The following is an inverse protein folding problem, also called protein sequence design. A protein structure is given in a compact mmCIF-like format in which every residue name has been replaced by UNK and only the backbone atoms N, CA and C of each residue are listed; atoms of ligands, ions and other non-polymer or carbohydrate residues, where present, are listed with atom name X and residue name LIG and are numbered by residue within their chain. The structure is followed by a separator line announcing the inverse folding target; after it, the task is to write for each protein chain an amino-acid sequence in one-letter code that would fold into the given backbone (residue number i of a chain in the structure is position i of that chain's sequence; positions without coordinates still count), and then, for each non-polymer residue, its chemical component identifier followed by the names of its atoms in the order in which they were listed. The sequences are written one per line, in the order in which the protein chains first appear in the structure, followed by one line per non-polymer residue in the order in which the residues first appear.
data_IF_377003918336
#
_entry.id   IF_377003918336
#
_cell.length_a   1.000
_cell.length_b   1.000
_cell.length_c   1.000
_cell.angle_alpha   90.00
_cell.angle_beta   90.00
_cell.angle_gamma   90.00
#
_symmetry.space_group_name_H-M   'P 1'
#
loop_
_entity.id
_entity.type
_entity.pdbx_description
1 polymer ?
#
# COMPACT_ATOMS: atom_id res chain seq x y z
N UNK A 1 -48.23 40.36 -43.08
CA UNK A 1 -47.57 39.29 -42.13
C UNK A 1 -46.42 39.43 -41.69
N UNK A 2 -46.27 40.32 -41.19
CA UNK A 2 -44.73 40.53 -40.33
C UNK A 2 -43.95 39.18 -40.03
N UNK A 3 -42.64 38.91 -41.26
CA UNK A 3 -41.81 37.80 -41.08
C UNK A 3 -40.66 38.79 -40.00
N UNK A 4 -41.13 38.11 -38.41
CA UNK A 4 -40.22 38.07 -37.65
C UNK A 4 -38.23 37.72 -38.09
N UNK A 5 -37.96 38.12 -38.29
CA UNK A 5 -36.37 37.81 -38.81
C UNK A 5 -35.06 37.30 -37.11
N UNK A 6 -34.98 36.65 -37.07
CA UNK A 6 -33.98 36.36 -36.02
C UNK A 6 -32.45 37.61 -36.11
N UNK A 7 -32.06 38.08 -35.67
CA UNK A 7 -30.83 38.49 -35.50
C UNK A 7 -29.51 38.35 -34.80
N UNK A 8 -28.72 38.30 -35.33
CA UNK A 8 -27.20 38.21 -34.59
C UNK A 8 -26.78 39.32 -34.38
N UNK A 9 -26.66 40.20 -33.51
CA UNK A 9 -26.34 41.62 -33.39
C UNK A 9 -24.42 41.21 -33.10
N UNK A 10 -23.74 40.21 -32.69
CA UNK A 10 -22.22 40.41 -32.74
C UNK A 10 -22.28 40.15 -34.23
N UNK A 11 -22.56 39.92 -35.23
CA UNK A 11 -22.41 39.33 -36.46
C UNK A 11 -23.11 39.64 -38.01
N UNK A 12 -23.77 40.41 -37.19
CA UNK A 12 -25.03 41.45 -37.79
C UNK A 12 -25.38 40.16 -39.13
N UNK A 13 -25.67 39.07 -39.02
CA UNK A 13 -26.87 37.67 -39.61
C UNK A 13 -28.01 37.70 -39.28
N UNK A 14 -29.21 37.67 -40.09
CA UNK A 14 -30.48 37.49 -40.24
C UNK A 14 -30.75 36.26 -40.33
N UNK A 15 -31.75 35.52 -39.63
CA UNK A 15 -32.02 33.97 -40.14
C UNK A 15 -33.62 34.13 -39.85
N UNK A 16 -34.43 33.47 -40.71
CA UNK A 16 -35.95 33.29 -41.21
C UNK A 16 -36.61 31.95 -39.82
N UNK A 17 -35.27 31.15 -39.47
CA UNK A 17 -35.97 30.55 -38.45
C UNK A 17 -34.85 30.43 -37.24
N UNK A 18 -35.40 30.37 -36.08
CA UNK A 18 -35.00 30.67 -34.90
C UNK A 18 -34.07 29.03 -34.50
N UNK A 19 -34.32 28.29 -34.38
CA UNK A 19 -33.60 26.72 -34.89
C UNK A 19 -32.20 27.23 -35.35
N UNK A 20 -32.05 27.81 -36.57
CA UNK A 20 -30.93 28.27 -37.55
C UNK A 20 -30.33 29.56 -36.89
N UNK A 21 -30.99 30.61 -36.30
CA UNK A 21 -30.54 31.30 -34.91
C UNK A 21 -29.57 30.42 -34.09
N UNK A 22 -30.48 29.59 -33.43
CA UNK A 22 -29.84 29.37 -32.16
C UNK A 22 -28.49 28.10 -32.48
N UNK A 23 -28.36 27.14 -33.73
CA UNK A 23 -27.58 26.48 -33.89
C UNK A 23 -26.38 27.60 -34.55
N UNK A 24 -26.32 29.05 -34.88
CA UNK A 24 -25.56 29.55 -35.31
C UNK A 24 -24.86 29.98 -34.29
N UNK A 25 -25.58 30.16 -32.89
CA UNK A 25 -25.04 31.00 -31.62
C UNK A 25 -24.34 29.79 -30.94
N UNK A 26 -24.65 28.49 -31.07
CA UNK A 26 -23.61 27.63 -30.55
C UNK A 26 -22.25 27.35 -31.25
N UNK A 27 -22.45 27.28 -32.90
CA UNK A 27 -21.63 26.64 -33.50
C UNK A 27 -20.60 27.75 -34.16
N UNK A 28 -20.74 29.15 -34.30
CA UNK A 28 -20.35 30.44 -34.99
C UNK A 28 -19.33 30.66 -33.84
N UNK A 29 -18.18 30.46 -34.82
CA UNK A 29 -16.56 31.16 -34.23
C UNK A 29 -16.66 32.64 -34.54
N UNK A 30 -17.84 33.61 -34.89
CA UNK A 30 -18.12 35.06 -34.68
C UNK A 30 -17.80 35.60 -33.34
N UNK A 31 -18.20 34.89 -32.34
CA UNK A 31 -18.50 34.98 -31.05
C UNK A 31 -18.56 33.90 -29.82
N UNK A 32 -17.91 34.46 -28.73
CA UNK A 32 -17.87 34.03 -27.75
C UNK A 32 -18.61 33.43 -26.99
N UNK A 33 -19.62 32.83 -27.51
CA UNK A 33 -21.03 32.48 -26.78
C UNK A 33 -21.16 31.13 -25.84
N UNK A 34 -21.93 31.15 -25.05
CA UNK A 34 -21.90 30.29 -23.80
C UNK A 34 -22.94 29.43 -23.99
N UNK A 35 -23.94 28.48 -24.48
CA UNK A 35 -24.99 28.31 -24.61
C UNK A 35 -25.77 27.81 -23.38
N UNK A 36 -25.05 27.65 -22.26
CA UNK A 36 -25.53 27.00 -20.83
C UNK A 36 -26.34 28.19 -20.13
N UNK A 37 -25.49 29.67 -19.92
CA UNK A 37 -25.64 30.99 -19.48
C UNK A 37 -26.32 31.76 -20.19
N UNK A 38 -26.36 31.12 -21.75
CA UNK A 38 -27.22 32.00 -22.84
C UNK A 38 -26.98 33.22 -22.88
N UNK A 39 -25.53 33.35 -22.56
CA UNK A 39 -24.53 34.81 -22.53
C UNK A 39 -23.53 34.97 -23.98
N UNK A 40 -23.25 35.66 -23.99
CA UNK A 40 -22.04 36.16 -25.59
C UNK A 40 -20.64 36.99 -24.71
N UNK A 41 -19.64 36.66 -24.99
CA UNK A 41 -18.73 37.68 -24.15
C UNK A 41 -17.75 38.26 -25.50
N UNK A 42 -17.05 39.42 -24.97
CA UNK A 42 -16.17 40.69 -25.52
C UNK A 42 -15.36 39.83 -26.37
N UNK A 43 -14.58 38.79 -26.07
CA UNK A 43 -13.54 37.74 -26.41
C UNK A 43 -13.40 37.00 -26.03
N UNK A 44 -12.11 35.68 -26.23
CA UNK A 44 -12.42 34.43 -25.81
C UNK A 44 -11.34 34.12 -24.30
N UNK A 45 -10.89 35.39 -24.17
CA UNK A 45 -10.34 35.52 -22.63
C UNK A 45 -11.63 35.64 -21.68
N UNK A 46 -12.41 36.37 -22.00
CA UNK A 46 -13.80 36.72 -21.25
C UNK A 46 -14.61 35.90 -20.74
N UNK A 47 -14.76 35.60 -21.73
CA UNK A 47 -15.30 33.73 -22.06
C UNK A 47 -14.58 32.74 -21.60
N UNK A 48 -13.31 32.63 -21.27
CA UNK A 48 -12.41 31.82 -20.61
C UNK A 48 -12.34 32.13 -19.01
N UNK A 49 -12.57 33.22 -18.88
CA UNK A 49 -12.66 33.75 -17.36
C UNK A 49 -14.20 33.42 -17.05
N UNK A 50 -14.85 33.84 -17.40
CA UNK A 50 -16.47 33.01 -17.32
C UNK A 50 -16.37 31.55 -17.06
N UNK A 51 -15.95 30.76 -17.76
CA UNK A 51 -15.75 29.10 -17.84
C UNK A 51 -14.84 28.55 -16.29
N UNK A 52 -14.36 29.47 -15.87
CA UNK A 52 -12.83 29.11 -14.84
C UNK A 52 -13.63 30.06 -13.15
N UNK A 53 -14.70 30.86 -13.14
CA UNK A 53 -15.09 32.22 -12.30
C UNK A 53 -16.62 32.04 -12.02
N UNK A 54 -16.83 31.49 -12.82
CA UNK A 54 -18.62 31.47 -12.56
C UNK A 54 -19.13 29.97 -11.94
N UNK A 55 -20.02 30.12 -11.21
CA UNK A 55 -20.51 28.75 -10.53
C UNK A 55 -21.44 28.23 -11.05
N UNK A 56 -21.81 28.53 -12.29
CA UNK A 56 -22.91 28.33 -13.29
C UNK A 56 -21.69 27.35 -14.38
N UNK A 57 -20.36 27.13 -14.11
CA UNK A 57 -19.51 26.30 -15.23
C UNK A 57 -18.40 25.53 -14.70
N UNK A 58 -18.82 25.16 -13.36
CA UNK A 58 -17.85 24.09 -12.36
C UNK A 58 -17.06 23.49 -13.04
N UNK A 59 -16.33 23.45 -13.61
CA UNK A 59 -15.17 22.45 -14.19
C UNK A 59 -14.16 22.95 -13.47
N UNK A 60 -13.22 22.00 -12.45
CA UNK A 60 -12.87 21.76 -11.64
C UNK A 60 -11.23 21.09 -12.95
N UNK A 61 -10.67 22.49 -13.06
CA UNK A 61 -9.42 21.75 -14.26
C UNK A 61 -8.24 21.46 -13.59
N UNK A 62 -8.48 21.35 -12.20
CA UNK A 62 -7.36 20.59 -11.25
C UNK A 62 -8.67 19.72 -10.23
N UNK A 63 -8.76 18.57 -10.54
CA UNK A 63 -9.22 17.03 -9.58
C UNK A 63 -8.61 17.57 -8.34
N UNK A 64 -7.28 17.65 -8.45
CA UNK A 64 -6.25 17.63 -7.34
C UNK A 64 -6.99 18.76 -6.24
N UNK A 65 -7.00 20.07 -6.78
CA UNK A 65 -7.65 21.42 -6.24
C UNK A 65 -8.81 20.98 -5.66
N UNK A 66 -9.81 20.49 -5.82
CA UNK A 66 -11.07 20.19 -5.33
C UNK A 66 -11.06 19.70 -4.47
N UNK A 67 -10.33 18.14 -4.93
CA UNK A 67 -10.77 17.31 -3.68
C UNK A 67 -10.07 17.82 -2.31
N UNK A 68 -8.68 18.26 -2.56
CA UNK A 68 -7.82 19.18 -1.46
C UNK A 68 -8.60 19.69 -0.35
N UNK A 69 -9.36 20.84 -1.31
CA UNK A 69 -10.39 21.32 -0.78
C UNK A 69 -11.69 20.80 0.06
N UNK A 70 -12.21 20.54 -0.98
CA UNK A 70 -13.49 19.76 -0.72
C UNK A 70 -13.76 18.51 -0.04
N UNK A 71 -12.42 17.60 -0.26
CA UNK A 71 -12.79 16.53 0.27
C UNK A 71 -11.46 16.04 1.08
N UNK A 72 -10.86 17.42 1.75
CA UNK A 72 -9.69 16.73 2.78
C UNK A 72 -9.64 15.78 3.68
N UNK A 73 -11.02 15.28 3.44
CA UNK A 73 -11.26 14.54 4.95
C UNK A 73 -11.69 13.08 4.46
N UNK A 74 -11.51 13.14 3.27
CA UNK A 74 -11.69 11.82 2.33
C UNK A 74 -10.37 11.43 0.77
N UNK A 75 -9.62 12.55 1.26
CA UNK A 75 -8.39 12.68 0.10
C UNK A 75 -7.32 12.85 0.83
N UNK A 76 -6.22 11.38 0.30
CA UNK A 76 -5.06 12.12 0.32
C UNK A 76 -4.02 12.34 -1.23
N UNK A 77 -3.08 14.37 -0.43
CA UNK A 77 -2.94 14.67 -2.08
C UNK A 77 -1.77 14.14 -2.00
N UNK A 78 -0.61 13.89 -1.12
CA UNK A 78 0.85 13.01 -1.73
C UNK A 78 0.49 12.14 -3.26
N UNK A 79 -0.51 10.95 -2.33
CA UNK A 79 -0.94 10.12 -3.27
C UNK A 79 -2.00 10.12 -4.64
N UNK A 80 -2.65 11.39 -4.63
CA UNK A 80 -3.73 11.56 -5.66
C UNK A 80 -4.86 10.62 -5.66
N UNK A 81 -5.28 9.92 -4.17
CA UNK A 81 -6.24 8.87 -4.36
C UNK A 81 -7.48 9.44 -3.21
N UNK A 82 -8.66 9.39 -3.83
CA UNK A 82 -10.32 9.97 -2.74
C UNK A 82 -10.64 8.07 -2.11
N UNK A 83 -10.50 8.22 -1.17
CA UNK A 83 -11.41 7.56 -0.49
C UNK A 83 -13.05 7.73 -0.11
N UNK A 84 -13.19 6.31 0.14
CA UNK A 84 -14.81 6.54 -0.19
C UNK A 84 -15.03 6.57 1.99
N UNK A 85 -14.70 6.64 2.35
CA UNK A 85 -14.38 7.02 3.71
C UNK A 85 -13.27 7.70 4.47
N UNK A 86 -13.39 8.21 5.83
CA UNK A 86 -12.45 8.44 6.78
C UNK A 86 -11.36 7.42 6.88
N UNK A 87 -12.17 6.10 7.34
CA UNK A 87 -11.43 5.48 8.07
C UNK A 87 -10.38 4.52 7.02
N UNK A 88 -10.77 4.09 6.02
CA UNK A 88 -10.33 4.27 4.73
C UNK A 88 -8.99 4.63 4.37
N UNK A 89 -9.14 6.61 4.60
CA UNK A 89 -8.03 7.30 4.19
C UNK A 89 -6.93 7.56 5.76
N UNK A 90 -7.71 7.03 7.17
CA UNK A 90 -6.72 7.18 8.23
C UNK A 90 -6.06 5.74 7.96
N UNK A 91 -6.49 5.10 7.60
CA UNK A 91 -5.64 3.42 7.53
C UNK A 91 -4.37 3.71 6.17
N UNK A 92 -4.85 4.42 5.58
CA UNK A 92 -3.73 4.59 4.38
C UNK A 92 -2.76 5.55 4.94
N UNK A 93 -3.12 6.43 5.22
CA UNK A 93 -2.13 7.79 6.04
C UNK A 93 -1.05 6.62 7.06
N UNK A 94 -2.12 5.63 7.91
CA UNK A 94 -1.23 4.80 8.50
C UNK A 94 -0.31 3.77 7.82
N UNK A 95 -0.38 3.70 6.51
CA UNK A 95 0.32 2.37 5.99
C UNK A 95 1.64 2.72 5.27
N UNK A 96 2.60 2.23 4.72
CA UNK A 96 3.79 2.14 4.46
C UNK A 96 4.21 3.12 3.15
N UNK A 97 3.12 3.90 2.90
CA UNK A 97 2.87 4.97 1.87
C UNK A 97 3.64 5.97 2.41
N UNK A 98 3.52 6.70 3.95
CA UNK A 98 2.84 8.00 4.21
C UNK A 98 4.49 8.06 5.43
N UNK A 99 4.24 6.61 5.91
CA UNK A 99 4.67 6.63 7.26
C UNK A 99 5.98 6.39 7.03
N UNK A 100 7.01 7.32 7.71
CA UNK A 100 8.64 7.48 7.78
C UNK A 100 9.14 5.79 7.77
N UNK A 101 10.13 5.87 7.06
CA UNK A 101 10.88 4.46 6.66
C UNK A 101 12.06 4.26 8.06
N UNK A 102 11.71 4.31 9.16
CA UNK A 102 12.76 4.23 10.34
C UNK A 102 13.55 3.28 10.16
N UNK A 103 13.04 1.76 9.93
CA UNK A 103 13.73 0.55 9.86
C UNK A 103 14.96 0.54 9.04
N UNK A 104 15.91 0.84 8.49
CA UNK A 104 16.72 0.23 7.48
C UNK A 104 17.27 -1.02 7.52
N UNK A 105 17.81 -2.01 6.19
CA UNK A 105 18.38 -3.02 6.24
C UNK A 105 19.64 -2.57 6.48
N UNK A 106 20.11 -3.37 7.61
CA UNK A 106 21.49 -3.37 8.28
C UNK A 106 22.54 -4.13 6.81
N UNK A 107 22.12 -4.70 6.42
CA UNK A 107 22.57 -5.80 5.54
C UNK A 107 23.54 -5.03 4.05
N UNK A 108 24.56 -4.99 3.66
CA UNK A 108 25.91 -4.09 3.23
C UNK A 108 25.31 -4.18 1.78
N UNK A 109 24.42 -4.82 1.25
CA UNK A 109 23.78 -5.06 -0.49
C UNK A 109 22.30 -4.69 -0.37
N UNK A 110 21.57 -4.51 0.61
CA UNK A 110 19.76 -4.32 0.79
C UNK A 110 20.14 -2.77 0.71
N UNK A 111 19.36 -2.06 0.32
CA UNK A 111 18.80 -0.33 0.74
C UNK A 111 17.75 -0.33 0.81
N UNK A 112 16.97 -1.45 1.36
CA UNK A 112 15.31 -1.30 1.78
C UNK A 112 15.48 -0.73 3.24
N UNK A 113 14.15 -0.03 3.25
CA UNK A 113 13.58 0.42 4.30
C UNK A 113 12.64 0.05 4.42
N UNK A 114 11.81 0.12 6.13
CA UNK A 114 10.51 -0.37 6.43
C UNK A 114 10.05 0.00 7.38
N UNK A 115 9.00 0.01 7.45
CA UNK A 115 8.23 1.23 8.34
C UNK A 115 7.69 0.50 9.99
N UNK A 116 8.25 -0.27 10.01
CA UNK A 116 8.44 -1.21 11.67
C UNK A 116 9.22 -2.11 11.63
N UNK A 117 9.70 -2.78 12.60
CA UNK A 117 10.79 -4.04 13.01
C UNK A 117 10.04 -5.41 12.59
N UNK A 118 9.13 -5.66 12.96
CA UNK A 118 8.16 -6.80 12.32
C UNK A 118 7.88 -6.93 9.96
N UNK A 119 7.80 -5.90 9.83
CA UNK A 119 7.83 -5.78 8.23
C UNK A 119 9.87 -5.86 8.25
N UNK A 120 10.60 -5.29 8.67
CA UNK A 120 12.25 -5.85 8.28
C UNK A 120 12.18 -6.83 8.57
N UNK A 121 12.05 -7.71 9.79
CA UNK A 121 12.41 -9.06 9.88
C UNK A 121 11.01 -9.92 8.77
N UNK A 122 10.25 -9.70 8.57
CA UNK A 122 9.37 -10.31 7.40
C UNK A 122 10.11 -10.31 6.10
N UNK A 123 10.92 -9.26 6.10
CA UNK A 123 11.87 -9.23 4.93
C UNK A 123 13.18 -10.05 4.64
N UNK A 124 13.33 -10.36 6.30
CA UNK A 124 14.70 -11.72 6.04
C UNK A 124 13.87 -13.17 5.70
N UNK A 125 13.23 -13.40 6.38
CA UNK A 125 12.19 -14.45 6.84
C UNK A 125 11.48 -14.67 5.21
N UNK A 126 11.00 -13.70 4.68
CA UNK A 126 10.62 -13.83 3.13
C UNK A 126 11.74 -14.41 1.78
N UNK A 127 12.94 -14.53 2.42
CA UNK A 127 14.27 -14.86 1.32
C UNK A 127 14.06 -13.93 0.29
N UNK A 128 14.07 -12.44 0.81
CA UNK A 128 14.06 -11.68 -0.74
C UNK A 128 15.16 -10.38 -0.36
N UNK A 129 15.90 -10.71 1.16
CA UNK A 129 16.99 -9.55 0.84
C UNK A 129 18.46 -9.87 0.14
N UNK A 130 18.85 -8.59 -0.81
CA UNK A 130 19.87 -8.82 -1.46
C UNK A 130 21.30 -9.22 -0.55
N UNK A 131 21.38 -8.83 0.95
CA UNK A 131 22.65 -9.17 1.78
C UNK A 131 22.55 -10.94 1.78
N UNK A 132 21.32 -11.63 1.65
CA UNK A 132 21.93 -13.10 1.70
C UNK A 132 21.10 -13.47 3.11
N UNK A 133 21.12 -12.73 4.27
CA UNK A 133 20.22 -12.88 5.40
C UNK A 133 18.98 -13.16 5.33
N UNK A 134 18.25 -14.33 5.83
CA UNK A 134 17.11 -14.90 5.28
C UNK A 134 16.94 -15.38 6.48
N UNK A 135 15.78 -16.70 6.50
CA UNK A 135 14.76 -17.18 7.63
C UNK A 135 15.66 -18.11 8.76
N UNK A 136 16.71 -18.81 8.12
CA UNK A 136 17.21 -19.78 8.75
C UNK A 136 18.32 -19.17 9.80
N UNK A 137 19.05 -17.75 8.98
CA UNK A 137 19.99 -16.69 9.72
C UNK A 137 18.72 -15.82 10.85
N UNK A 138 18.12 -15.87 10.70
CA UNK A 138 16.77 -14.95 11.75
C UNK A 138 16.77 -16.32 13.14
N UNK A 139 16.46 -17.03 12.36
CA UNK A 139 15.98 -18.17 13.64
C UNK A 139 17.27 -19.05 14.48
N UNK A 140 18.33 -18.94 13.87
CA UNK A 140 19.83 -19.06 14.46
C UNK A 140 20.10 -17.80 14.99
N UNK A 141 20.67 -17.09 14.56
CA UNK A 141 21.07 -15.74 15.30
C UNK A 141 20.07 -15.52 16.35
N UNK A 142 18.51 -15.76 16.23
CA UNK A 142 17.43 -14.89 17.31
C UNK A 142 17.66 -15.63 18.29
N UNK A 143 17.39 -17.23 18.35
CA UNK A 143 17.82 -18.18 19.47
C UNK A 143 18.85 -18.58 19.91
N UNK A 144 20.00 -18.50 19.11
CA UNK A 144 21.31 -18.97 19.64
C UNK A 144 22.32 -17.90 20.39
N UNK A 145 21.98 -16.60 20.01
CA UNK A 145 22.61 -15.30 20.80
C UNK A 145 21.94 -14.29 21.54
N UNK A 146 20.52 -13.88 20.60
CA UNK A 146 19.96 -12.86 21.03
C UNK A 146 19.28 -13.29 22.33
N UNK A 147 18.19 -14.53 22.35
CA UNK A 147 17.09 -14.49 23.57
C UNK A 147 17.67 -16.10 24.26
N UNK A 148 18.79 -15.73 24.55
CA UNK A 148 19.69 -16.94 24.86
C UNK A 148 18.92 -17.57 26.04
N UNK A 149 17.98 -17.01 26.96
CA UNK A 149 17.42 -17.43 28.17
C UNK A 149 15.64 -18.06 27.48
N UNK A 150 15.64 -18.03 26.44
CA UNK A 150 14.07 -18.58 25.36
C UNK A 150 13.21 -18.29 25.96
N UNK A 151 12.90 -16.98 26.25
CA UNK A 151 11.73 -16.14 26.27
C UNK A 151 10.87 -16.06 25.99
N UNK A 152 11.63 -15.85 24.55
CA UNK A 152 10.48 -15.73 22.83
C UNK A 152 10.73 -16.53 21.87
N UNK A 153 11.63 -16.91 22.14
CA UNK A 153 12.05 -18.58 21.21
C UNK A 153 12.19 -19.87 21.86
N UNK A 154 11.70 -20.66 21.43
CA UNK A 154 11.99 -22.23 21.83
C UNK A 154 12.71 -22.74 20.98
N UNK A 155 14.17 -23.24 21.43
CA UNK A 155 15.04 -23.64 20.15
C UNK A 155 14.64 -25.39 19.64
N UNK A 156 14.21 -25.60 20.83
CA UNK A 156 13.71 -27.53 20.26
C UNK A 156 12.68 -27.26 19.22
N UNK A 157 12.25 -25.96 18.70
CA UNK A 157 10.99 -26.43 17.63
C UNK A 157 11.90 -25.22 16.25
N UNK A 158 12.75 -25.10 16.59
CA UNK A 158 13.94 -24.47 15.24
C UNK A 158 14.70 -25.81 14.34
N UNK A 159 14.44 -25.81 13.48
CA UNK A 159 14.56 -27.05 12.92
C UNK A 159 15.59 -26.20 11.06
N UNK A 160 15.99 -27.31 11.16
CA UNK A 160 16.76 -26.86 9.44
C UNK A 160 15.49 -27.04 7.79
N UNK A 161 15.75 -26.29 7.26
CA UNK A 161 14.82 -26.20 5.74
C UNK A 161 14.75 -27.60 5.38
N UNK A 162 13.56 -28.07 5.70
CA UNK A 162 13.22 -29.85 4.91
C UNK A 162 13.60 -29.97 3.58
N UNK A 163 14.35 -30.79 3.43
CA UNK A 163 15.50 -31.30 1.88
C UNK A 163 14.25 -32.11 1.56
N UNK A 164 13.03 -31.63 0.82
CA UNK A 164 12.39 -32.38 0.43
C UNK A 164 12.01 -32.17 -1.49
N UNK A 165 12.60 -33.34 -1.83
CA UNK A 165 12.43 -33.87 -3.62
C UNK A 165 10.78 -33.42 -3.96
N UNK A 166 11.31 -31.94 -4.73
CA UNK A 166 9.72 -32.04 -5.21
C UNK A 166 9.43 -32.34 -6.57
N UNK A 167 8.10 -32.99 -6.57
CA UNK A 167 7.60 -33.97 -7.59
C UNK A 167 6.26 -33.54 -7.84
N UNK A 168 6.08 -33.20 -9.39
CA UNK A 168 4.72 -32.86 -9.55
C UNK A 168 3.80 -33.90 -9.59
N UNK A 169 2.65 -33.41 -9.07
CA UNK A 169 1.29 -34.39 -8.94
C UNK A 169 1.13 -35.15 -10.80
N UNK A 170 -0.35 -36.44 -10.32
CA UNK A 170 -0.56 -36.67 -12.41
C UNK A 170 -1.10 -35.27 -13.30
N UNK A 171 -1.31 -34.24 -12.63
CA UNK A 171 -1.94 -33.02 -13.50
C UNK A 171 -1.09 -31.98 -13.72
N UNK A 172 0.40 -32.28 -13.46
CA UNK A 172 1.55 -31.25 -13.56
C UNK A 172 1.32 -30.00 -12.18
N UNK A 173 1.06 -30.46 -11.37
CA UNK A 173 1.24 -29.27 -10.09
C UNK A 173 1.67 -29.48 -8.94
N UNK A 174 2.15 -28.61 -8.15
CA UNK A 174 3.27 -29.43 -7.20
C UNK A 174 1.91 -28.81 -5.47
N UNK A 175 1.47 -30.03 -5.39
CA UNK A 175 0.83 -29.73 -4.01
C UNK A 175 1.80 -29.79 -2.73
N UNK A 176 1.42 -29.31 -2.07
CA UNK A 176 2.06 -29.12 -0.76
C UNK A 176 1.97 -30.36 -0.01
N UNK A 177 2.78 -30.72 0.62
CA UNK A 177 2.48 -32.08 1.44
C UNK A 177 1.46 -32.01 3.09
N UNK A 178 2.24 -30.70 3.32
CA UNK A 178 1.67 -30.60 5.12
C UNK A 178 0.52 -29.74 5.21
N UNK A 179 -0.02 -28.86 3.92
CA UNK A 179 -1.12 -27.94 3.85
C UNK A 179 -1.61 -28.00 2.20
N UNK A 180 -3.35 -27.36 2.04
CA UNK A 180 -4.09 -27.84 1.30
C UNK A 180 -3.36 -26.80 0.00
N UNK A 181 -2.01 -26.30 -0.59
CA UNK A 181 -1.86 -25.56 -0.88
C UNK A 181 -1.82 -26.49 -2.37
N UNK A 182 -1.88 -25.92 -3.41
CA UNK A 182 -1.69 -26.20 -4.82
C UNK A 182 -0.48 -25.05 -5.03
N UNK A 183 0.67 -25.66 -6.20
CA UNK A 183 1.31 -24.18 -6.72
C UNK A 183 1.52 -24.97 -8.20
N UNK A 184 1.69 -23.85 -9.13
CA UNK A 184 1.65 -24.12 -10.51
C UNK A 184 3.86 -24.56 -10.99
N UNK A 185 4.52 -23.93 -10.02
CA UNK A 185 5.81 -24.68 -10.11
C UNK A 185 6.62 -25.28 -9.01
N UNK A 186 7.48 -25.68 -9.41
CA UNK A 186 8.37 -26.58 -8.17
C UNK A 186 9.20 -25.83 -7.34
N UNK A 187 9.52 -24.27 -7.97
CA UNK A 187 10.03 -23.33 -7.63
C UNK A 187 9.44 -22.94 -6.49
N UNK A 188 7.86 -22.53 -6.64
CA UNK A 188 6.92 -21.74 -5.99
C UNK A 188 6.32 -22.70 -4.70
N UNK A 189 6.89 -24.17 -4.90
CA UNK A 189 6.86 -25.02 -3.70
C UNK A 189 7.73 -24.84 -3.00
N UNK A 190 8.68 -24.47 -3.35
CA UNK A 190 10.29 -24.72 -2.91
C UNK A 190 10.30 -23.47 -1.69
N UNK A 191 10.06 -22.36 -2.14
CA UNK A 191 10.01 -21.60 -1.53
C UNK A 191 8.81 -21.46 -0.26
N UNK A 192 7.60 -22.29 -1.04
CA UNK A 192 6.72 -22.14 0.16
C UNK A 192 7.02 -23.00 1.24
N UNK A 193 7.69 -24.07 0.89
CA UNK A 193 8.54 -24.65 2.19
C UNK A 193 9.13 -24.45 3.15
N UNK A 194 9.92 -23.24 2.95
CA UNK A 194 10.96 -22.53 3.18
C UNK A 194 10.40 -21.08 4.04
N UNK A 195 9.05 -21.12 4.10
CA UNK A 195 8.18 -20.28 4.81
C UNK A 195 8.20 -20.64 6.23
N UNK A 196 7.95 -19.43 7.04
CA UNK A 196 7.63 -20.10 8.81
C UNK A 196 7.28 -20.55 8.95
N UNK A 197 6.10 -20.73 8.42
CA UNK A 197 5.32 -22.19 8.42
C UNK A 197 5.40 -23.29 8.44
N UNK A 198 6.19 -24.18 7.51
CA UNK A 198 6.63 -25.18 7.28
C UNK A 198 8.53 -25.45 7.27
N UNK A 199 8.91 -24.23 7.64
CA UNK A 199 10.22 -24.36 7.25
C UNK A 199 10.66 -25.18 8.90
N UNK A 200 10.06 -24.99 10.10
CA UNK A 200 10.29 -25.62 11.22
C UNK A 200 8.85 -26.49 11.23
N UNK A 201 8.65 -27.91 10.39
CA UNK A 201 8.17 -28.59 10.46
C UNK A 201 6.21 -28.35 11.18
N UNK A 202 5.80 -26.91 10.71
CA UNK A 202 4.51 -26.50 11.36
C UNK A 202 4.68 -26.32 12.92
N UNK A 203 5.73 -26.18 13.10
CA UNK A 203 6.23 -25.83 15.12
C UNK A 203 5.76 -23.77 14.68
N UNK A 204 5.63 -23.63 15.79
CA UNK A 204 5.28 -22.19 16.39
C UNK A 204 6.40 -22.07 17.59
N UNK A 205 7.54 -21.69 16.73
CA UNK A 205 8.94 -21.76 17.60
C UNK A 205 8.50 -20.37 18.62
N UNK A 206 8.12 -19.80 18.26
CA UNK A 206 8.47 -18.36 18.59
C UNK A 206 6.66 -17.65 19.80
N UNK A 207 7.12 -17.13 20.66
CA UNK A 207 5.64 -17.32 21.92
C UNK A 207 6.06 -15.98 22.88
N UNK A 208 4.56 -15.55 22.51
CA UNK A 208 4.54 -13.95 23.70
C UNK A 208 4.92 -14.64 24.91
N UNK A 209 5.24 -14.50 26.37
CA UNK A 209 6.26 -15.05 27.32
C UNK A 209 4.46 -13.99 28.31
N UNK A 210 3.36 -13.19 27.81
CA UNK A 210 2.66 -12.88 28.55
C UNK A 210 1.53 -13.91 29.22
N UNK A 211 1.28 -14.09 30.75
CA UNK A 211 0.18 -15.22 30.72
C UNK A 211 -0.94 -14.93 30.13
N UNK A 212 -1.25 -13.87 30.06
CA UNK A 212 -2.74 -13.22 29.46
C UNK A 212 -2.63 -13.23 28.24
N UNK A 213 -2.26 -13.32 27.39
CA UNK A 213 -1.98 -13.25 26.09
C UNK A 213 -2.87 -14.44 25.27
N UNK A 214 -4.18 -14.42 24.50
CA UNK A 214 -4.88 -15.16 24.13
C UNK A 214 -4.34 -16.06 22.72
N UNK A 215 -3.36 -15.32 22.47
CA UNK A 215 -2.64 -16.16 21.14
C UNK A 215 -0.92 -16.09 21.03
N UNK A 216 -0.37 -16.79 22.03
CA UNK A 216 1.02 -17.11 23.07
C UNK A 216 2.01 -18.07 21.89
N UNK A 217 1.72 -17.87 20.46
CA UNK A 217 2.49 -19.14 19.98
C UNK A 217 2.06 -18.29 18.65
N UNK A 218 3.31 -18.43 17.65
CA UNK A 218 4.25 -17.67 16.62
C UNK A 218 4.56 -18.51 16.05
N UNK A 219 4.73 -19.07 14.40
CA UNK A 219 5.26 -19.26 13.21
C UNK A 219 6.34 -18.52 12.86
N UNK A 220 6.58 -17.11 13.36
CA UNK A 220 7.87 -16.31 12.94
C UNK A 220 8.41 -14.93 14.00
N UNK A 221 9.68 -14.80 14.15
CA UNK A 221 9.76 -13.69 15.10
C UNK A 221 8.94 -12.31 14.31
N UNK A 222 9.02 -12.05 13.12
CA UNK A 222 8.14 -11.23 12.52
C UNK A 222 6.57 -11.33 12.61
N UNK A 223 6.05 -12.12 12.85
CA UNK A 223 4.62 -12.81 13.59
C UNK A 223 4.94 -12.27 15.29
N UNK A 224 5.51 -12.75 15.72
CA UNK A 224 5.56 -12.35 17.20
C UNK A 224 5.56 -10.47 17.54
N UNK A 225 6.69 -9.65 16.46
CA UNK A 225 7.00 -8.68 16.63
C UNK A 225 5.83 -7.86 16.11
N UNK A 226 4.86 -8.17 14.94
CA UNK A 226 4.01 -7.65 14.54
C UNK A 226 2.65 -7.94 15.44
N UNK A 227 2.53 -8.71 16.46
CA UNK A 227 1.66 -8.78 17.84
C UNK A 227 2.27 -8.16 19.09
N UNK A 228 3.16 -7.53 19.07
CA UNK A 228 3.89 -6.62 20.26
C UNK A 228 3.73 -5.05 20.22
N UNK A 229 3.71 -4.98 18.44
CA UNK A 229 3.52 -3.99 17.69
C UNK A 229 1.92 -3.10 17.71
N UNK A 230 0.79 -3.99 17.72
CA UNK A 230 -0.59 -3.88 17.35
C UNK A 230 -1.56 -4.34 18.43
N UNK A 231 -0.86 -5.01 20.01
CA UNK A 231 -1.70 -5.60 20.86
C UNK A 231 -0.99 -4.69 22.42
N UNK A 232 -1.59 -4.48 22.83
CA UNK A 232 -1.34 -4.28 24.47
C UNK A 232 -0.87 -5.24 25.50
N UNK A 233 -0.10 -6.34 25.19
CA UNK A 233 0.30 -7.41 25.69
C UNK A 233 1.83 -6.99 26.60
N UNK A 234 1.32 -6.53 27.78
CA UNK A 234 2.12 -6.56 28.55
C UNK A 234 3.47 -5.42 27.81
N UNK A 235 3.64 -4.67 27.89
CA UNK A 235 4.79 -3.47 27.75
C UNK A 235 6.02 -4.09 27.47
N UNK A 236 6.19 -4.61 28.99
CA UNK A 236 7.55 -4.60 29.54
C UNK A 236 8.52 -5.86 28.33
N UNK A 237 7.70 -6.53 28.19
CA UNK A 237 7.78 -7.37 27.40
C UNK A 237 8.09 -7.28 25.69
N UNK A 238 7.35 -6.63 24.93
CA UNK A 238 7.38 -5.87 24.03
C UNK A 238 9.10 -5.07 23.96
N UNK A 239 9.75 -4.02 25.16
CA UNK A 239 10.60 -3.25 24.80
C UNK A 239 11.62 -4.67 24.82
N UNK A 240 11.17 -5.51 26.33
CA UNK A 240 13.22 -6.40 25.75
C UNK A 240 12.87 -7.21 24.73
N UNK A 241 12.00 -7.46 23.54
CA UNK A 241 12.08 -8.15 22.48
C UNK A 241 12.07 -7.00 21.21
N UNK A 242 12.17 -5.66 21.32
CA UNK A 242 12.54 -4.92 20.65
C UNK A 242 13.99 -4.75 20.68
N UNK A 243 14.45 -4.60 22.19
CA UNK A 243 15.98 -3.95 22.86
C UNK A 243 16.63 -5.42 22.06
N UNK A 244 16.15 -6.75 22.31
CA UNK A 244 17.12 -7.59 21.24
C UNK A 244 17.03 -7.90 20.08
N UNK A 245 16.39 -7.50 19.35
CA UNK A 245 16.17 -7.12 18.26
C UNK A 245 17.11 -6.19 17.59
N UNK A 246 16.69 -4.93 17.93
CA UNK A 246 17.74 -3.67 17.17
C UNK A 246 19.12 -3.93 17.99
N UNK A 247 19.43 -4.20 19.18
CA UNK A 247 21.02 -4.15 19.81
C UNK A 247 21.61 -5.49 19.56
N UNK A 248 21.51 -6.52 19.16
CA UNK A 248 21.62 -7.62 18.88
C UNK A 248 21.24 -8.48 17.43
N UNK A 249 20.22 -8.17 17.10
CA UNK A 249 19.79 -9.08 15.74
C UNK A 249 20.34 -7.82 14.38
N UNK A 250 19.88 -6.62 14.57
CA UNK A 250 20.35 -6.31 13.58
C UNK A 250 21.75 -5.66 13.26
N UNK A 251 22.63 -5.81 14.90
CA UNK A 251 24.02 -5.79 14.67
C UNK A 251 24.57 -7.09 14.21
N UNK A 252 23.96 -8.29 13.81
CA UNK A 252 24.46 -9.45 14.23
C UNK A 252 24.13 -9.37 12.21
N UNK A 253 23.50 -9.13 11.46
CA UNK A 253 22.76 -8.54 10.07
C UNK A 253 24.09 -7.75 9.63
N UNK A 254 24.63 -6.98 10.23
CA UNK A 254 25.53 -5.76 9.98
C UNK A 254 26.93 -6.39 9.85
N UNK A 255 27.18 -7.78 10.51
CA UNK A 255 28.41 -8.26 10.95
C UNK A 255 28.60 -9.26 9.56
N UNK A 256 27.48 -9.93 9.49
CA UNK A 256 27.32 -11.43 8.70
C UNK A 256 27.50 -11.02 7.25
N UNK A 257 27.10 -9.74 6.56
CA UNK A 257 26.54 -9.67 5.04
C UNK A 257 26.80 -8.18 4.77
#
# INVERSE_FOLDING_TARGET
MSEYEYDCHPCQRSFRLFQHYQDHMIHSNFHHYCARCDQDFVDEDAKQKHLWFSDAHYVCHDRHHHYRNRHSDLYCALCGILFTNHNNLRMHLKSSSHLPRDYCCPGGRCDRSFISRSALIQHFEADVCMSGFNLEDVDREFSEYCDRKQVFVKRDFIFPAPRMDIYPDEYGSFPCPDCPKTFGTGHELAAHLQSPKHKNRGYRAYSCPSRHCNRDAFFSLGNLLLHMETTDCQDSYAQDLFDLVDNYLLEAVRHTT
#
